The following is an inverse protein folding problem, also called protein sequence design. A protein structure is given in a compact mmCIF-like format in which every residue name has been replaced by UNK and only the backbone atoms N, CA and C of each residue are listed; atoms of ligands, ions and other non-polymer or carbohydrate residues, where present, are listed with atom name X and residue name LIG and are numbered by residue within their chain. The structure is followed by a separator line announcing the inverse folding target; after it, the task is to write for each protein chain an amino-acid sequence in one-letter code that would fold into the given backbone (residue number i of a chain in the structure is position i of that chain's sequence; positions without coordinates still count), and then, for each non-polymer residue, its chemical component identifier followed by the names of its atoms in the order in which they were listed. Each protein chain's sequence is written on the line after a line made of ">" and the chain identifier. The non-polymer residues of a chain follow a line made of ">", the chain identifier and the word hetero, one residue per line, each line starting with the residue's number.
data_IF_685677575997
#
_entry.id   IF_685677575997
#
_cell.length_a   1.000
_cell.length_b   1.000
_cell.length_c   1.000
_cell.angle_alpha   90.00
_cell.angle_beta   90.00
_cell.angle_gamma   90.00
#
_symmetry.space_group_name_H-M   'P 1'
#
loop_
_entity.id
_entity.type
_entity.pdbx_description
1 polymer ?
#
# COMPACT_ATOMS: atom_id res chain seq x y z
N UNK A 1 -11.72 -6.18 0.44
CA UNK A 1 -11.77 -5.09 -0.04
C UNK A 1 -11.30 -3.86 0.87
N UNK A 2 -12.47 -4.42 1.93
CA UNK A 2 -12.90 -3.34 3.02
C UNK A 2 -10.97 -2.95 3.94
N UNK A 3 -10.76 -4.51 4.46
CA UNK A 3 -9.35 -4.33 4.81
C UNK A 3 -8.01 -3.26 4.21
N UNK A 4 -8.33 -3.66 3.26
CA UNK A 4 -7.37 -2.25 2.27
C UNK A 4 -8.11 -1.51 2.07
N UNK A 5 -8.91 -1.34 2.47
CA UNK A 5 -9.29 0.28 2.11
C UNK A 5 -9.51 0.89 3.65
N UNK A 6 -9.25 0.55 4.82
CA UNK A 6 -8.73 1.07 6.24
C UNK A 6 -7.31 0.90 6.68
N UNK A 7 -6.55 0.06 5.91
CA UNK A 7 -5.36 -0.32 6.08
C UNK A 7 -4.25 1.00 6.20
N UNK A 8 -4.11 1.31 7.28
CA UNK A 8 -3.14 2.74 7.59
C UNK A 8 -1.97 2.42 5.91
N UNK A 9 -1.88 3.74 5.33
CA UNK A 9 -0.76 4.03 4.32
C UNK A 9 -0.92 3.44 2.97
N UNK A 10 -2.45 2.67 2.91
CA UNK A 10 -3.13 2.07 1.61
C UNK A 10 -3.70 2.74 1.22
N UNK A 11 -3.86 2.63 -0.36
CA UNK A 11 -5.13 3.52 -0.90
C UNK A 11 -5.81 2.23 -2.02
N UNK A 12 -7.11 1.80 -1.71
CA UNK A 12 -7.48 1.39 -2.21
C UNK A 12 -8.42 2.18 -3.56
N UNK A 13 -7.56 1.64 -4.70
CA UNK A 13 -8.08 2.29 -6.63
C UNK A 13 -8.62 1.11 -6.92
N UNK A 14 -9.79 0.52 -7.44
CA UNK A 14 -10.45 -0.37 -7.49
C UNK A 14 -11.84 -0.05 -8.21
N UNK A 15 -11.77 0.57 -8.99
CA UNK A 15 -13.52 0.57 -10.16
C UNK A 15 -13.26 -0.31 -11.40
N UNK A 16 -13.62 -1.49 -11.34
CA UNK A 16 -13.58 -2.29 -12.85
C UNK A 16 -14.59 -2.00 -13.37
N UNK A 17 -15.44 -1.47 -13.13
CA UNK A 17 -17.11 -0.76 -14.35
C UNK A 17 -16.40 0.62 -14.78
N UNK A 18 -15.39 0.95 -14.18
CA UNK A 18 -14.86 2.58 -14.79
C UNK A 18 -13.54 2.14 -15.59
N UNK A 19 -13.05 0.78 -15.28
CA UNK A 19 -11.65 0.54 -15.92
C UNK A 19 -10.83 1.40 -15.28
N UNK A 20 -10.82 1.88 -14.04
CA UNK A 20 -9.67 2.29 -13.03
C UNK A 20 -8.94 1.78 -11.53
N UNK A 21 -7.58 1.53 -12.49
CA UNK A 21 -6.66 0.69 -11.34
C UNK A 21 -5.97 1.59 -11.44
N UNK A 22 -4.89 1.32 -10.65
CA UNK A 22 -3.49 2.08 -10.34
C UNK A 22 -2.81 1.80 -11.45
N UNK A 23 -2.08 3.05 -11.66
CA UNK A 23 -0.79 2.63 -12.93
C UNK A 23 0.32 3.08 -11.59
N UNK A 24 1.47 2.81 -12.63
CA UNK A 24 3.07 3.93 -12.01
C UNK A 24 2.93 4.95 -12.40
N UNK A 25 2.64 5.65 -13.24
CA UNK A 25 2.62 6.78 -13.09
C UNK A 25 1.63 7.46 -11.97
N UNK A 26 0.64 7.26 -11.80
CA UNK A 26 -0.42 7.67 -10.70
C UNK A 26 0.51 7.96 -9.17
N UNK A 27 1.48 7.22 -9.26
CA UNK A 27 2.03 6.66 -7.82
C UNK A 27 2.99 7.51 -7.09
N UNK A 28 3.96 8.02 -8.61
CA UNK A 28 5.08 8.82 -8.20
C UNK A 28 4.83 10.26 -7.55
N UNK A 29 5.92 10.23 -6.62
CA UNK A 29 5.85 11.37 -5.61
C UNK A 29 4.83 11.00 -4.69
N UNK A 30 4.35 10.24 -4.87
CA UNK A 30 2.96 9.84 -3.39
C UNK A 30 4.10 8.69 -2.34
N UNK A 31 3.49 8.79 -0.63
CA UNK A 31 3.79 8.29 -0.02
C UNK A 31 2.80 7.02 0.55
N UNK A 32 1.43 7.19 0.27
CA UNK A 32 0.54 5.50 0.18
C UNK A 32 1.43 4.55 -0.80
N UNK A 33 0.85 3.41 -0.40
CA UNK A 33 0.96 2.05 -1.11
C UNK A 33 -0.55 1.96 -2.35
N UNK A 34 -0.74 1.91 -3.27
CA UNK A 34 -1.99 2.27 -4.11
C UNK A 34 -2.16 0.46 -4.41
N UNK A 35 -2.98 0.29 -4.26
CA UNK A 35 -4.18 -1.24 -4.65
C UNK A 35 -5.01 -1.57 -5.47
N UNK A 36 -5.18 -1.99 -6.35
CA UNK A 36 -6.14 -2.59 -7.07
C UNK A 36 -6.19 -3.70 -7.76
N UNK A 37 -7.19 -4.07 -8.69
CA UNK A 37 -7.51 -5.32 -9.88
C UNK A 37 -7.81 -6.26 -8.91
N UNK A 38 -8.27 -5.99 -7.23
CA UNK A 38 -8.40 -6.86 -5.92
C UNK A 38 -9.43 -7.88 -6.78
N UNK A 39 -9.07 -9.55 -7.03
CA UNK A 39 -10.40 -10.54 -6.99
C UNK A 39 -9.88 -11.81 -6.52
N UNK A 40 -10.53 -12.63 -6.61
CA UNK A 40 -10.14 -13.95 -6.19
C UNK A 40 -9.78 -14.86 -7.32
N UNK A 41 -8.47 -15.62 -7.56
CA UNK A 41 -8.30 -16.49 -8.85
C UNK A 41 -9.52 -17.26 -8.82
N UNK A 42 -9.32 -17.30 -10.45
CA UNK A 42 -10.04 -18.22 -11.48
C UNK A 42 -9.97 -19.29 -10.78
N UNK A 43 -8.80 -20.12 -10.41
CA UNK A 43 -8.58 -21.83 -10.38
C UNK A 43 -8.33 -22.22 -9.10
N UNK A 44 -8.54 -21.20 -7.92
CA UNK A 44 -7.94 -21.45 -6.43
C UNK A 44 -9.07 -20.57 -5.72
N UNK A 45 -10.11 -21.12 -4.91
CA UNK A 45 -11.14 -20.57 -4.04
C UNK A 45 -10.30 -19.55 -2.67
N UNK A 46 -9.22 -20.15 -2.71
CA UNK A 46 -8.46 -19.93 -1.14
C UNK A 46 -7.61 -18.01 -1.95
N UNK A 47 -7.23 -18.46 -3.24
CA UNK A 47 -6.31 -17.40 -3.95
C UNK A 47 -7.03 -15.91 -4.53
N UNK A 48 -5.94 -14.77 -3.80
CA UNK A 48 -6.90 -13.35 -3.83
C UNK A 48 -5.21 -12.83 -4.84
N UNK A 49 -5.88 -12.68 -5.87
CA UNK A 49 -5.30 -11.85 -7.34
C UNK A 49 -5.04 -9.98 -7.03
N UNK A 50 -3.99 -9.25 -6.56
CA UNK A 50 -4.23 -7.74 -6.55
C UNK A 50 -3.30 -7.25 -7.38
N UNK A 51 -3.27 -6.11 -7.56
CA UNK A 51 -2.22 -5.16 -8.38
C UNK A 51 -1.65 -4.10 -7.63
N UNK A 52 -0.68 -4.01 -7.33
CA UNK A 52 0.18 -2.55 -6.10
C UNK A 52 1.45 -2.04 -6.51
N UNK A 53 1.20 -0.53 -6.58
CA UNK A 53 1.87 0.08 -7.32
C UNK A 53 2.45 1.30 -6.02
N UNK A 54 3.56 2.03 -5.73
CA UNK A 54 3.95 2.77 -5.22
C UNK A 54 5.37 3.43 -5.52
N UNK A 55 5.48 4.52 -5.09
CA UNK A 55 6.88 5.42 -5.41
C UNK A 55 7.89 4.17 -4.55
N UNK A 56 9.05 3.50 -5.18
CA UNK A 56 9.89 2.95 -4.74
C UNK A 56 11.36 3.99 -4.39
N UNK A 57 11.22 5.03 -4.72
CA UNK A 57 12.36 5.96 -3.91
C UNK A 57 11.95 6.40 -2.75
N UNK A 58 10.68 6.86 -2.53
CA UNK A 58 9.84 7.20 -1.20
C UNK A 58 9.66 6.36 -0.51
N UNK A 59 8.30 5.31 -0.57
CA UNK A 59 7.85 4.41 0.48
C UNK A 59 8.72 2.76 0.21
N UNK A 60 9.51 2.54 -0.99
CA UNK A 60 10.65 1.97 -1.03
C UNK A 60 11.49 1.98 -0.44
N UNK A 61 11.98 3.49 0.24
CA UNK A 61 13.05 3.39 0.48
C UNK A 61 13.13 4.54 1.73
N UNK A 62 13.36 5.77 1.60
CA UNK A 62 13.67 7.22 2.60
C UNK A 62 12.28 7.12 3.60
N UNK A 63 10.94 6.77 2.88
CA UNK A 63 9.44 7.34 3.97
C UNK A 63 10.02 5.74 4.70
N UNK A 64 9.64 4.54 4.24
CA UNK A 64 10.43 3.34 5.38
C UNK A 64 10.96 3.56 7.10
N UNK A 65 12.33 3.91 5.95
CA UNK A 65 13.45 4.26 6.95
C UNK A 65 13.05 5.98 7.89
N UNK A 66 12.47 6.76 7.74
CA UNK A 66 12.06 7.33 8.88
C UNK A 66 11.09 6.98 9.39
N UNK A 67 10.09 6.16 9.24
CA UNK A 67 9.14 5.76 9.80
C UNK A 67 9.69 4.38 11.05
N UNK A 68 10.63 3.66 10.73
CA UNK A 68 11.57 2.76 11.62
C UNK A 68 12.26 3.53 12.42
N UNK A 69 12.41 4.45 12.30
CA UNK A 69 13.47 5.36 13.29
C UNK A 69 12.59 6.75 14.07
N UNK A 70 11.49 6.70 13.68
CA UNK A 70 10.48 7.26 14.99
C UNK A 70 9.82 6.73 15.46
N UNK A 71 9.53 4.83 15.22
CA UNK A 71 9.49 4.02 16.15
C UNK A 71 10.23 3.21 16.77
N UNK A 72 11.26 3.61 16.58
CA UNK A 72 12.20 2.91 17.77
C UNK A 72 12.82 4.65 18.94
N UNK A 73 12.85 5.29 18.55
CA UNK A 73 12.93 6.66 19.40
C UNK A 73 11.44 6.50 20.18
N UNK A 74 10.33 6.14 19.88
CA UNK A 74 9.25 6.09 20.78
C UNK A 74 9.66 5.25 21.79
N UNK A 75 10.10 4.30 21.06
CA UNK A 75 10.24 2.94 22.69
C UNK A 75 11.54 3.67 23.68
N UNK A 76 12.43 4.09 22.97
CA UNK A 76 13.40 4.62 23.64
C UNK A 76 12.87 5.52 24.92
N UNK A 77 12.03 6.61 24.45
CA UNK A 77 11.55 7.73 25.23
C UNK A 77 10.61 6.74 26.64
N UNK A 78 10.01 5.61 25.94
CA UNK A 78 8.67 4.93 26.90
C UNK A 78 9.53 4.28 27.60
N UNK A 79 11.01 3.86 27.26
CA UNK A 79 11.72 2.76 28.49
C UNK A 79 12.49 3.66 29.69
N UNK A 80 12.85 5.04 29.59
CA UNK A 80 13.46 5.76 29.92
C UNK A 80 12.42 6.30 30.79
#
# INVERSE_FOLDING_TARGET
>A
REILATAPGVVLFDDPAAGEFPTPADVVGTDPTWVGRVRRALDDATALELFVCGDNLRKGAALNTAQIAELVAAEIIRAS
#
